data_IF_372565226833
#
_entry.id   IF_372565226833
#
_cell.length_a   1.000
_cell.length_b   1.000
_cell.length_c   1.000
_cell.angle_alpha   90.00
_cell.angle_beta   90.00
_cell.angle_gamma   90.00
#
_symmetry.space_group_name_H-M   'P 1'
#
loop_
_entity.id
_entity.type
_entity.pdbx_description
1 polymer ?
#
# COMPACT_ATOMS: atom_id res chain seq x y z
N UNK A 1 30.35 11.45 7.13
CA UNK A 1 29.98 12.54 6.18
C UNK A 1 30.98 13.20 5.37
N UNK A 2 30.30 13.22 3.90
CA UNK A 2 31.22 13.54 3.00
C UNK A 2 31.42 15.26 2.70
N UNK A 3 30.66 15.86 2.06
CA UNK A 3 30.71 17.56 2.07
C UNK A 3 29.05 17.75 2.77
N UNK A 4 29.06 18.54 3.61
CA UNK A 4 28.27 19.43 4.47
C UNK A 4 27.89 20.96 3.65
N UNK A 5 26.84 21.26 3.30
CA UNK A 5 26.60 22.61 2.60
C UNK A 5 25.18 23.02 3.17
N UNK A 6 25.65 24.29 3.88
CA UNK A 6 24.54 25.43 4.30
C UNK A 6 23.83 25.97 3.03
N UNK A 7 22.36 26.20 2.57
CA UNK A 7 21.79 26.66 1.63
C UNK A 7 21.57 28.08 2.20
N UNK A 8 21.99 29.19 2.25
CA UNK A 8 20.98 30.38 2.01
C UNK A 8 20.23 31.00 0.96
N UNK A 9 19.49 31.98 1.02
CA UNK A 9 18.76 32.47 -0.37
C UNK A 9 19.35 32.79 -1.49
N UNK A 10 20.64 33.33 -1.37
CA UNK A 10 21.50 33.49 -2.71
C UNK A 10 23.00 33.03 -2.18
N UNK A 11 23.39 32.51 -1.42
CA UNK A 11 24.55 31.88 -1.38
C UNK A 11 24.72 30.31 -0.78
N UNK A 12 25.52 29.45 -1.27
CA UNK A 12 25.97 28.18 -0.86
C UNK A 12 27.35 28.40 -0.07
N UNK A 13 27.07 27.96 1.03
CA UNK A 13 28.41 27.59 2.05
C UNK A 13 28.82 26.33 2.49
N UNK A 14 29.93 25.91 1.73
CA UNK A 14 30.46 25.01 2.32
C UNK A 14 30.93 24.98 3.91
N UNK A 15 30.56 24.17 4.98
CA UNK A 15 31.15 23.99 6.15
C UNK A 15 31.31 22.64 6.71
N UNK A 16 32.44 23.09 7.97
CA UNK A 16 32.70 21.44 8.27
C UNK A 16 31.90 20.52 9.15
N UNK A 17 30.62 21.47 10.70
CA UNK A 17 30.21 20.77 11.16
C UNK A 17 29.08 21.45 11.34
N UNK A 18 28.17 20.84 11.57
CA UNK A 18 26.70 21.26 12.20
C UNK A 18 26.22 20.81 13.51
N UNK A 19 25.95 21.54 14.12
CA UNK A 19 25.35 21.43 15.50
C UNK A 19 23.73 21.66 15.83
N UNK A 20 23.27 20.95 16.39
CA UNK A 20 22.34 20.35 16.96
C UNK A 20 21.25 21.73 16.96
N UNK A 21 20.25 21.68 15.56
CA UNK A 21 19.01 22.15 15.84
C UNK A 21 19.44 23.17 14.50
N UNK A 22 20.72 23.26 13.55
CA UNK A 22 21.27 23.39 12.62
C UNK A 22 20.37 22.80 11.35
N UNK A 23 19.91 23.13 10.15
CA UNK A 23 19.29 22.55 8.73
C UNK A 23 20.94 22.44 8.22
N UNK A 24 21.46 21.60 7.30
CA UNK A 24 22.38 21.17 6.43
C UNK A 24 21.90 19.99 5.26
N UNK A 25 22.83 20.71 4.48
CA UNK A 25 22.18 19.28 3.17
C UNK A 25 23.93 19.08 3.33
N UNK A 26 24.03 17.19 3.35
CA UNK A 26 24.96 16.74 3.19
C UNK A 26 24.80 15.63 1.85
N UNK A 27 26.05 15.77 1.81
CA UNK A 27 26.02 15.40 -0.03
C UNK A 27 27.09 13.84 0.10
N UNK A 28 26.76 13.04 -0.64
CA UNK A 28 27.17 11.59 -0.79
C UNK A 28 26.65 10.49 0.04
N UNK A 29 25.24 10.74 0.38
CA UNK A 29 24.90 9.65 1.00
C UNK A 29 24.19 8.76 0.08
N UNK A 30 24.56 7.17 0.07
CA UNK A 30 24.00 6.50 -1.06
C UNK A 30 22.78 5.54 -0.77
N UNK A 31 22.00 5.62 0.42
CA UNK A 31 21.29 4.85 0.69
C UNK A 31 20.42 5.43 2.24
N UNK A 32 19.62 6.48 1.78
CA UNK A 32 19.57 7.51 2.76
C UNK A 32 18.08 8.27 1.73
N UNK A 33 17.04 7.99 2.40
CA UNK A 33 15.68 8.74 1.27
C UNK A 33 15.00 10.32 2.57
N UNK A 34 14.31 10.67 1.74
CA UNK A 34 13.05 11.86 2.82
C UNK A 34 12.83 10.82 3.92
N UNK A 35 13.08 11.47 5.71
CA UNK A 35 12.31 10.75 6.43
C UNK A 35 13.12 9.81 7.26
N UNK A 36 14.55 9.52 6.65
CA UNK A 36 15.33 8.64 7.64
C UNK A 36 16.02 9.06 8.46
N UNK A 37 16.61 8.86 9.45
CA UNK A 37 17.37 9.22 10.38
C UNK A 37 18.48 9.01 10.83
N UNK A 38 19.16 9.85 10.81
CA UNK A 38 20.86 9.48 10.79
C UNK A 38 21.35 9.34 12.05
N UNK A 39 21.81 8.87 13.05
CA UNK A 39 22.51 8.85 14.69
C UNK A 39 23.76 8.69 14.55
N UNK A 40 24.46 8.31 15.68
CA UNK A 40 25.52 7.48 16.25
C UNK A 40 25.70 6.33 16.22
N UNK A 41 26.45 5.59 15.78
CA UNK A 41 26.40 4.52 15.82
C UNK A 41 26.53 3.39 17.11
N UNK A 42 26.89 4.52 18.21
CA UNK A 42 26.61 3.71 19.78
C UNK A 42 25.66 3.64 20.02
N UNK A 43 24.96 4.81 20.18
CA UNK A 43 23.19 5.40 20.37
C UNK A 43 22.11 5.62 19.02
N UNK A 44 21.93 4.13 18.72
CA UNK A 44 20.78 3.97 17.62
C UNK A 44 19.76 4.82 18.18
N UNK A 45 18.86 6.19 17.37
CA UNK A 45 17.59 6.66 17.53
C UNK A 45 16.61 6.49 16.45
N UNK A 46 15.73 6.17 16.75
CA UNK A 46 14.55 5.98 15.19
C UNK A 46 13.70 7.28 15.89
N UNK A 47 14.17 8.40 15.08
CA UNK A 47 12.80 9.64 15.16
C UNK A 47 11.52 9.02 14.34
N UNK A 48 10.68 10.12 14.51
CA UNK A 48 9.36 9.83 14.33
C UNK A 48 9.25 10.27 13.07
N UNK A 49 8.77 8.57 12.14
CA UNK A 49 8.54 8.82 10.52
C UNK A 49 7.16 9.68 10.06
N UNK A 50 7.76 10.51 9.58
CA UNK A 50 6.22 11.03 8.57
C UNK A 50 5.47 10.10 7.65
N UNK A 51 4.06 9.97 8.45
CA UNK A 51 3.20 9.35 7.50
C UNK A 51 2.99 10.32 6.68
N UNK A 52 3.55 9.74 5.00
CA UNK A 52 2.52 10.42 3.89
C UNK A 52 0.59 9.92 3.47
N UNK A 53 0.27 10.60 3.51
CA UNK A 53 -1.19 10.51 3.21
C UNK A 53 -1.44 9.47 1.66
N UNK A 54 -2.12 8.70 1.29
CA UNK A 54 -2.42 7.95 0.16
C UNK A 54 -2.19 9.23 -1.26
N UNK A 55 -1.78 8.84 -2.14
CA UNK A 55 -1.87 9.77 -3.65
C UNK A 55 -3.67 9.63 -3.96
N UNK A 56 -4.03 10.70 -4.10
CA UNK A 56 -5.74 10.79 -4.49
C UNK A 56 -5.93 11.10 -5.92
N UNK A 57 -5.08 11.15 -6.93
CA UNK A 57 -5.21 11.21 -8.34
C UNK A 57 -4.00 10.10 -9.00
N UNK A 58 -4.80 9.26 -10.13
CA UNK A 58 -3.88 8.81 -11.04
C UNK A 58 -3.99 9.06 -12.23
N UNK A 59 -2.73 8.90 -12.64
CA UNK A 59 -2.41 9.64 -14.12
C UNK A 59 -1.33 8.50 -15.14
N UNK A 60 -2.03 8.03 -16.64
CA UNK A 60 -1.84 6.57 -16.83
C UNK A 60 -0.97 7.81 -17.49
N UNK A 61 0.82 7.36 -18.04
CA UNK A 61 1.64 7.76 -19.00
C UNK A 61 2.29 6.59 -19.63
N UNK A 62 1.96 6.69 -21.19
CA UNK A 62 2.95 5.96 -21.82
C UNK A 62 4.10 6.39 -22.65
N UNK A 63 4.99 5.86 -22.53
CA UNK A 63 6.17 6.06 -23.48
C UNK A 63 5.86 6.07 -25.01
N UNK A 64 6.34 7.08 -25.88
CA UNK A 64 6.32 6.70 -27.03
C UNK A 64 7.14 6.01 -28.35
N UNK A 65 8.38 5.51 -27.42
CA UNK A 65 8.89 4.79 -28.35
C UNK A 65 9.93 3.51 -26.89
N UNK A 66 10.02 2.75 -27.19
CA UNK A 66 10.85 1.37 -26.81
C UNK A 66 12.22 1.80 -25.95
N UNK A 67 12.60 3.11 -26.47
CA UNK A 67 14.13 3.93 -25.81
C UNK A 67 13.19 4.39 -24.58
N UNK A 68 12.46 4.95 -24.33
CA UNK A 68 11.74 6.08 -23.79
C UNK A 68 11.21 5.06 -22.66
N UNK A 69 11.06 4.20 -22.96
CA UNK A 69 10.21 2.99 -21.43
C UNK A 69 11.46 2.84 -20.42
N UNK A 70 12.35 2.17 -21.38
CA UNK A 70 13.75 1.81 -20.35
C UNK A 70 14.12 3.73 -19.31
N UNK A 71 13.85 4.61 -20.35
CA UNK A 71 14.52 5.64 -19.27
C UNK A 71 13.39 6.05 -18.74
N UNK A 72 11.97 6.20 -19.16
CA UNK A 72 11.22 6.21 -18.41
C UNK A 72 10.90 5.59 -16.95
N UNK A 73 11.60 4.32 -16.68
CA UNK A 73 11.46 3.81 -15.60
C UNK A 73 12.46 4.10 -14.88
N UNK A 74 13.61 4.42 -14.99
CA UNK A 74 15.07 4.99 -14.89
C UNK A 74 14.64 6.29 -13.68
N UNK A 75 13.55 7.55 -14.95
CA UNK A 75 13.57 8.89 -14.15
C UNK A 75 12.29 8.48 -13.36
N UNK A 76 11.64 7.47 -13.30
CA UNK A 76 10.62 7.61 -12.40
C UNK A 76 11.22 7.25 -11.02
N UNK A 77 11.74 6.14 -11.33
CA UNK A 77 12.48 5.70 -10.24
C UNK A 77 13.27 7.10 -9.25
N UNK A 78 13.80 7.53 -9.82
CA UNK A 78 15.04 9.45 -9.43
C UNK A 78 13.85 9.86 -8.52
N UNK A 79 12.47 9.89 -9.26
CA UNK A 79 11.47 10.71 -8.50
C UNK A 79 10.86 10.19 -7.43
N UNK A 80 10.46 8.96 -7.68
CA UNK A 80 10.29 8.45 -6.37
C UNK A 80 11.08 8.59 -4.90
N UNK A 81 12.45 8.44 -4.75
CA UNK A 81 13.61 8.68 -4.41
C UNK A 81 13.36 10.14 -3.54
N UNK A 82 12.99 11.30 -4.78
CA UNK A 82 13.17 12.31 -4.24
C UNK A 82 11.69 12.86 -3.35
N UNK A 83 10.93 12.45 -3.75
CA UNK A 83 9.32 12.62 -3.37
C UNK A 83 8.62 11.20 -3.17
N UNK A 84 8.39 10.62 -1.73
CA UNK A 84 8.09 9.72 -1.14
C UNK A 84 6.33 9.89 -1.11
N UNK A 85 5.83 10.38 -1.46
CA UNK A 85 4.81 10.76 -1.40
C UNK A 85 4.03 10.61 -3.24
N UNK A 86 4.68 10.33 -4.19
CA UNK A 86 4.62 9.61 -5.21
C UNK A 86 4.76 8.36 -5.80
N UNK A 87 4.26 7.69 -6.21
CA UNK A 87 4.00 6.36 -6.27
C UNK A 87 3.93 5.92 -7.83
N UNK A 88 4.68 5.07 -8.25
CA UNK A 88 4.32 4.30 -10.04
C UNK A 88 4.15 3.19 -9.84
N UNK A 89 3.31 2.50 -10.59
CA UNK A 89 3.25 1.08 -10.95
C UNK A 89 2.80 0.88 -12.25
N UNK A 90 3.27 -0.29 -12.73
CA UNK A 90 2.65 -1.04 -13.96
C UNK A 90 1.21 -1.50 -13.82
N UNK A 91 0.34 -1.26 -14.35
CA UNK A 91 -0.96 -2.01 -14.64
C UNK A 91 -0.67 -3.28 -15.49
N UNK A 92 -0.90 -4.59 -14.79
CA UNK A 92 -1.01 -5.69 -15.53
C UNK A 92 -1.96 -6.04 -16.29
N UNK A 93 -2.90 -5.65 -16.39
CA UNK A 93 -4.00 -5.75 -17.05
C UNK A 93 -3.61 -4.89 -18.41
N UNK A 94 -3.83 -3.69 -18.62
CA UNK A 94 -3.40 -2.64 -19.86
C UNK A 94 -2.05 -2.24 -20.23
N UNK A 95 -1.43 -2.77 -19.31
CA UNK A 95 0.09 -2.59 -19.59
C UNK A 95 1.05 -1.43 -19.91
N UNK A 96 -0.04 -0.31 -18.96
CA UNK A 96 0.29 1.05 -19.05
C UNK A 96 1.24 1.65 -17.98
N UNK A 97 1.66 2.39 -17.62
CA UNK A 97 2.64 3.06 -16.66
C UNK A 97 1.60 4.16 -15.91
N UNK A 98 1.35 3.76 -14.71
CA UNK A 98 0.07 4.71 -13.40
C UNK A 98 0.80 5.13 -12.83
N UNK A 99 1.24 6.47 -12.56
CA UNK A 99 1.61 7.60 -11.98
C UNK A 99 0.55 7.73 -10.93
N UNK A 100 0.84 8.04 -9.26
CA UNK A 100 -0.61 8.44 -8.61
C UNK A 100 0.75 9.73 -7.19
N UNK A 101 -0.30 10.63 -7.07
CA UNK A 101 0.36 11.89 -6.35
C UNK A 101 -0.55 12.24 -6.21
N UNK A 102 -0.40 13.71 -5.37
CA UNK A 102 -1.27 13.80 -4.41
C UNK A 102 -2.04 15.22 -4.67
N UNK A 103 -2.07 15.57 -6.42
CA UNK A 103 -2.70 16.44 -6.86
C UNK A 103 -2.71 16.73 -8.51
N UNK A 104 -3.37 17.83 -9.16
CA UNK A 104 -3.06 17.76 -10.58
C UNK A 104 -1.85 18.27 -10.61
N UNK A 105 -1.28 19.31 -9.79
CA UNK A 105 -0.30 20.29 -10.16
C UNK A 105 1.25 19.47 -9.72
N UNK A 106 0.93 18.51 -8.72
CA UNK A 106 1.92 17.22 -8.84
C UNK A 106 2.32 16.65 -9.70
N UNK A 107 1.34 16.40 -10.10
CA UNK A 107 1.53 15.46 -11.44
C UNK A 107 1.98 16.26 -12.97
N UNK A 108 1.27 17.30 -12.58
CA UNK A 108 1.86 18.36 -14.07
C UNK A 108 3.33 18.48 -14.22
N UNK A 109 3.74 18.88 -12.35
CA UNK A 109 5.74 19.01 -12.16
C UNK A 109 6.25 17.72 -12.86
N UNK A 110 5.51 17.08 -12.11
CA UNK A 110 6.25 15.13 -12.26
C UNK A 110 6.51 15.17 -14.04
N UNK A 111 5.19 15.01 -14.98
CA UNK A 111 5.72 15.12 -15.98
C UNK A 111 6.62 16.15 -16.80
N UNK A 112 6.28 17.51 -16.46
CA UNK A 112 7.15 18.45 -17.05
C UNK A 112 8.81 18.44 -16.84
N UNK A 113 9.01 17.68 -15.83
CA UNK A 113 10.53 17.08 -15.22
C UNK A 113 11.06 15.96 -16.00
N UNK A 114 10.36 15.44 -16.07
CA UNK A 114 10.32 13.91 -17.11
C UNK A 114 10.66 14.20 -18.58
N UNK A 115 9.74 15.22 -19.31
CA UNK A 115 10.04 15.60 -20.55
C UNK A 115 11.00 16.63 -20.29
N UNK A 116 11.49 17.69 -19.46
CA UNK A 116 12.35 18.84 -19.71
C UNK A 116 14.33 17.85 -19.28
N UNK A 117 14.37 17.09 -17.53
CA UNK A 117 15.14 16.67 -17.46
C UNK A 117 15.74 15.45 -18.16
N UNK A 118 14.61 14.77 -18.18
CA UNK A 118 15.35 13.18 -18.94
C UNK A 118 14.69 13.03 -20.60
N UNK A 119 14.29 13.90 -20.92
CA UNK A 119 13.86 13.58 -22.12
C UNK A 119 13.17 12.75 -23.07
N UNK A 120 12.79 12.22 -21.87
CA UNK A 120 11.31 10.96 -21.89
C UNK A 120 9.95 12.15 -23.02
N UNK A 121 10.07 11.23 -24.12
CA UNK A 121 8.38 11.49 -24.37
C UNK A 121 7.72 10.67 -24.08
N UNK A 122 6.53 10.89 -23.67
CA UNK A 122 5.33 10.58 -23.18
C UNK A 122 3.92 11.43 -23.55
N UNK A 123 3.18 10.17 -23.99
CA UNK A 123 1.55 10.44 -23.72
C UNK A 123 0.91 10.45 -22.50
N UNK A 124 0.02 11.48 -22.40
CA UNK A 124 -0.40 11.30 -20.35
C UNK A 124 -2.07 11.44 -20.97
N UNK A 125 -2.35 10.37 -20.36
CA UNK A 125 -3.70 10.14 -20.44
C UNK A 125 -4.62 11.18 -19.23
N UNK A 126 -6.05 11.01 -19.20
CA UNK A 126 -6.76 11.85 -18.70
C UNK A 126 -6.18 11.35 -17.00
N UNK A 127 -5.95 12.07 -15.92
CA UNK A 127 -6.53 12.13 -14.45
C UNK A 127 -7.53 11.47 -13.95
N UNK A 128 -6.83 10.38 -13.49
CA UNK A 128 -8.49 9.85 -13.32
C UNK A 128 -8.14 9.64 -11.33
N UNK A 129 -9.72 9.70 -11.03
CA UNK A 129 -9.84 9.93 -9.53
C UNK A 129 -9.31 7.98 -8.91
N UNK A 130 -8.07 8.47 -7.91
CA UNK A 130 -8.28 6.99 -7.16
C UNK A 130 -9.97 6.46 -6.06
N UNK A 131 -10.65 6.03 -6.68
CA UNK A 131 -11.96 5.91 -6.16
C UNK A 131 -11.46 4.95 -4.88
N UNK A 132 -12.47 4.87 -3.75
CA UNK A 132 -12.30 4.14 -2.78
C UNK A 132 -13.57 3.22 -2.43
N UNK A 133 -13.94 1.99 -1.81
CA UNK A 133 -15.26 1.36 -1.53
C UNK A 133 -15.26 1.23 -0.03
N UNK A 134 -15.89 1.34 0.76
CA UNK A 134 -16.63 1.45 1.74
C UNK A 134 -17.92 0.54 2.21
N UNK A 135 -17.70 -0.16 3.23
CA UNK A 135 -19.27 -0.73 3.49
C UNK A 135 -20.30 0.56 4.12
N UNK A 136 -21.17 0.01 3.93
CA UNK A 136 -22.90 0.72 4.14
C UNK A 136 -23.26 0.67 6.06
N UNK A 137 -23.34 -0.95 5.78
CA UNK A 137 -23.52 -1.48 6.69
C UNK A 137 -23.33 -3.00 7.75
N UNK A 138 -23.32 -3.28 8.38
CA UNK A 138 -23.08 -4.05 9.11
C UNK A 138 -23.35 -5.55 8.68
N UNK A 139 -22.11 -6.52 8.17
CA UNK A 139 -22.80 -7.51 7.43
C UNK A 139 -22.37 -8.90 8.55
N UNK A 140 -23.27 -10.06 8.85
CA UNK A 140 -22.78 -11.13 9.05
C UNK A 140 -22.32 -12.27 7.49
N UNK A 141 -21.64 -13.04 7.80
CA UNK A 141 -21.29 -13.73 6.79
C UNK A 141 -20.81 -15.53 7.31
N UNK A 142 -21.23 -16.39 7.12
CA UNK A 142 -21.33 -17.39 7.21
C UNK A 142 -20.24 -18.08 5.96
N UNK A 143 -18.94 -18.43 5.92
CA UNK A 143 -17.92 -18.67 4.25
C UNK A 143 -17.47 -20.25 4.65
N UNK A 144 -17.57 -20.95 4.54
CA UNK A 144 -17.20 -22.31 3.81
C UNK A 144 -16.70 -22.66 2.62
N UNK A 145 -15.09 -22.99 2.68
CA UNK A 145 -14.10 -23.51 1.92
C UNK A 145 -13.96 -25.10 2.10
N UNK A 146 -14.71 -25.60 0.96
CA UNK A 146 -14.12 -27.49 1.25
C UNK A 146 -14.38 -27.68 -0.07
N UNK A 147 -12.85 -27.99 -0.16
CA UNK A 147 -12.65 -29.08 -1.62
C UNK A 147 -11.84 -30.05 -1.29
N UNK A 148 -12.47 -31.20 -1.97
CA UNK A 148 -11.72 -32.75 -1.99
C UNK A 148 -11.27 -32.42 -3.58
N UNK A 149 -9.70 -32.72 -3.66
CA UNK A 149 -9.33 -32.96 -5.50
C UNK A 149 -8.34 -33.96 -5.02
N UNK A 150 -8.62 -34.70 -5.11
CA UNK A 150 -8.47 -36.22 -5.00
C UNK A 150 -6.96 -36.46 -4.20
N UNK A 151 -6.13 -35.45 -3.36
CA UNK A 151 -5.38 -35.79 -2.08
C UNK A 151 -5.92 -34.97 -0.94
N UNK A 152 -4.65 -34.44 -0.37
CA UNK A 152 -5.11 -33.67 1.05
C UNK A 152 -6.13 -32.74 0.88
N UNK A 153 -7.46 -33.31 1.39
CA UNK A 153 -8.69 -32.22 1.36
C UNK A 153 -8.25 -30.62 2.16
N UNK A 154 -8.80 -29.60 1.32
CA UNK A 154 -8.75 -28.26 1.69
C UNK A 154 -10.18 -27.72 2.43
N UNK A 155 -10.21 -27.59 3.64
CA UNK A 155 -11.26 -26.92 4.62
C UNK A 155 -11.02 -25.91 5.33
N UNK A 156 -11.81 -24.97 5.29
CA UNK A 156 -12.10 -23.67 5.95
C UNK A 156 -13.16 -22.99 6.18
N UNK A 157 -13.71 -22.91 7.35
CA UNK A 157 -14.82 -22.25 7.64
C UNK A 157 -14.74 -21.35 8.63
N UNK A 158 -14.98 -20.70 8.49
CA UNK A 158 -15.31 -19.17 9.23
C UNK A 158 -16.45 -18.00 9.02
N UNK A 159 -16.36 -17.42 10.68
CA UNK A 159 -17.75 -16.96 10.11
C UNK A 159 -17.33 -15.36 11.00
N UNK A 160 -17.68 -14.47 9.79
CA UNK A 160 -16.91 -12.92 9.92
C UNK A 160 -18.10 -12.27 10.04
N UNK A 161 -18.08 -11.18 11.05
CA UNK A 161 -19.02 -9.95 11.06
C UNK A 161 -18.10 -8.66 10.70
N UNK A 162 -18.12 -8.37 9.62
CA UNK A 162 -17.95 -6.83 9.27
C UNK A 162 -18.95 -5.28 9.58
N UNK A 163 -17.96 -4.63 10.00
CA UNK A 163 -18.86 -3.36 10.71
C UNK A 163 -17.72 -2.10 10.11
N UNK A 164 -18.79 -1.53 9.21
CA UNK A 164 -18.30 -0.23 8.41
C UNK A 164 -17.73 1.15 9.97
N UNK A 165 -16.31 1.02 9.38
CA UNK A 165 -15.38 2.16 10.42
C UNK A 165 -15.39 3.49 9.74
N UNK A 166 -14.98 4.46 9.86
CA UNK A 166 -14.61 6.15 9.36
C UNK A 166 -13.94 5.66 8.59
N UNK A 167 -14.12 6.05 7.22
CA UNK A 167 -12.93 5.59 6.32
C UNK A 167 -11.47 7.08 6.48
N UNK A 168 -11.83 8.03 7.02
CA UNK A 168 -10.56 8.61 7.19
C UNK A 168 -10.17 8.63 8.72
N UNK A 169 -10.24 7.49 9.33
CA UNK A 169 -9.44 7.28 10.52
C UNK A 169 -8.06 6.89 10.21
N UNK A 170 -7.41 6.70 11.25
CA UNK A 170 -6.05 6.56 11.18
C UNK A 170 -5.49 4.85 10.77
N UNK A 171 -6.49 4.16 11.52
CA UNK A 171 -6.87 2.37 11.12
C UNK A 171 -8.19 2.44 10.06
N UNK A 172 -7.23 2.14 9.05
CA UNK A 172 -8.29 2.00 7.53
C UNK A 172 -8.92 0.65 7.66
N UNK A 173 -8.42 -0.44 8.42
CA UNK A 173 -8.63 -1.72 8.54
C UNK A 173 -8.37 -2.36 9.91
N UNK A 174 -9.91 -2.84 10.50
CA UNK A 174 -9.59 -3.67 12.20
C UNK A 174 -9.51 -5.09 12.02
N UNK A 175 -8.76 -5.92 12.38
CA UNK A 175 -9.12 -7.22 12.59
C UNK A 175 -9.03 -7.41 13.69
N UNK A 176 -10.18 -7.95 14.51
CA UNK A 176 -10.28 -8.30 15.97
C UNK A 176 -10.86 -9.92 16.09
N UNK A 177 -10.62 -10.75 16.66
CA UNK A 177 -11.17 -11.85 17.14
C UNK A 177 -11.74 -12.19 18.41
N UNK A 178 -12.46 -12.71 18.21
CA UNK A 178 -13.34 -12.98 19.48
C UNK A 178 -14.12 -14.49 19.74
N UNK A 179 -12.81 -15.50 19.08
CA UNK A 179 -13.19 -16.66 18.81
C UNK A 179 -12.75 -17.40 20.29
N UNK A 180 -13.93 -17.80 20.54
CA UNK A 180 -13.81 -18.95 22.26
C UNK A 180 -13.92 -20.05 22.29
N UNK A 181 -13.43 -21.08 22.85
CA UNK A 181 -13.45 -22.60 22.64
C UNK A 181 -12.63 -23.05 21.68
N UNK A 182 -11.68 -22.89 20.81
CA UNK A 182 -10.77 -23.82 20.05
C UNK A 182 -11.36 -24.13 18.65
N UNK A 183 -12.24 -23.69 18.10
CA UNK A 183 -13.20 -24.15 17.00
C UNK A 183 -12.60 -23.52 15.89
N UNK A 184 -11.21 -22.89 16.11
CA UNK A 184 -10.61 -22.23 15.35
C UNK A 184 -8.97 -22.58 15.69
N UNK A 185 -8.15 -22.92 15.58
CA UNK A 185 -6.71 -22.78 16.32
C UNK A 185 -6.09 -21.39 15.96
N UNK A 186 -5.59 -21.11 17.13
CA UNK A 186 -5.13 -19.82 16.88
C UNK A 186 -3.66 -19.45 15.65
N UNK A 187 -3.23 -20.53 15.32
CA UNK A 187 -2.61 -20.74 14.10
C UNK A 187 -3.08 -20.11 12.89
N UNK A 188 -4.02 -20.45 12.85
CA UNK A 188 -5.31 -20.02 11.59
C UNK A 188 -5.84 -18.66 10.91
N UNK A 189 -5.98 -17.76 12.40
CA UNK A 189 -6.68 -16.83 12.89
C UNK A 189 -5.81 -15.75 12.06
N UNK A 190 -4.66 -15.36 11.87
CA UNK A 190 -3.91 -14.84 10.94
C UNK A 190 -4.27 -15.05 9.40
N UNK A 191 -4.24 -16.34 9.49
CA UNK A 191 -4.16 -16.48 7.57
C UNK A 191 -5.49 -15.84 6.96
N UNK A 192 -6.81 -15.82 8.10
CA UNK A 192 -7.89 -15.37 7.63
C UNK A 192 -8.14 -14.17 7.76
N UNK A 193 -7.28 -13.36 8.38
CA UNK A 193 -7.15 -11.89 8.47
C UNK A 193 -6.02 -11.55 7.03
N UNK A 194 -5.76 -11.98 6.60
CA UNK A 194 -4.56 -11.81 5.53
C UNK A 194 -5.58 -12.15 4.19
N UNK A 195 -6.20 -13.37 4.13
CA UNK A 195 -7.02 -13.41 3.25
C UNK A 195 -8.08 -12.20 3.21
N UNK A 196 -8.50 -11.60 4.37
CA UNK A 196 -9.35 -10.31 3.87
C UNK A 196 -8.75 -9.58 3.41
N UNK A 197 -7.67 -8.83 4.04
CA UNK A 197 -6.52 -7.66 3.58
C UNK A 197 -6.62 -8.20 2.64
N UNK A 198 -6.03 -9.05 1.79
CA UNK A 198 -5.97 -9.26 0.16
C UNK A 198 -7.10 -9.00 -0.76
N UNK A 199 -8.15 -9.62 0.24
CA UNK A 199 -9.56 -9.47 -1.05
C UNK A 199 -10.24 -7.62 -0.49
N UNK A 200 -9.61 -6.94 0.51
CA UNK A 200 -10.12 -5.43 0.35
C UNK A 200 -9.06 -5.10 -0.44
N UNK A 201 -8.30 -5.09 -1.10
CA UNK A 201 -7.46 -4.76 -2.03
C UNK A 201 -8.44 -4.44 -3.41
N UNK A 202 -9.08 -5.23 -3.96
CA UNK A 202 -10.25 -6.11 -4.84
C UNK A 202 -11.53 -5.23 -4.34
N UNK A 203 -12.02 -4.62 -4.65
CA UNK A 203 -13.49 -4.41 -4.43
C UNK A 203 -14.06 -4.92 -5.49
N UNK A 204 -15.73 -5.16 -4.86
CA UNK A 204 -16.70 -5.74 -5.80
C UNK A 204 -17.24 -4.91 -6.83
N UNK A 205 -17.47 -3.48 -6.62
CA UNK A 205 -18.41 -2.97 -7.67
C UNK A 205 -16.99 -2.42 -8.45
N UNK A 206 -16.15 -1.86 -8.12
CA UNK A 206 -15.68 -1.44 -9.81
C UNK A 206 -13.69 -1.68 -9.54
N UNK A 207 -13.40 -2.77 -8.61
CA UNK A 207 -11.79 -3.06 -8.43
C UNK A 207 -11.19 -2.30 -7.58
N UNK A 208 -11.73 -1.57 -7.05
CA UNK A 208 -11.30 -0.08 -6.12
C UNK A 208 -10.51 -1.05 -4.65
N UNK A 209 -9.63 -0.33 -4.03
CA UNK A 209 -9.28 -0.36 -2.53
C UNK A 209 -10.37 -0.46 -1.86
N UNK A 210 -11.39 -0.86 -0.87
CA UNK A 210 -12.40 -1.16 0.19
C UNK A 210 -11.37 -0.31 1.90
N UNK A 211 -12.23 0.47 2.08
CA UNK A 211 -11.22 1.01 3.18
C UNK A 211 -12.35 1.04 4.60
N UNK A 212 -11.92 1.45 5.39
CA UNK A 212 -12.72 1.39 6.82
C UNK A 212 -13.77 0.21 7.22
N UNK A 213 -12.76 -0.70 7.20
CA UNK A 213 -13.55 -2.12 7.59
C UNK A 213 -13.21 -2.67 8.77
N UNK A 214 -13.89 -2.87 10.38
CA UNK A 214 -13.82 -3.98 11.03
C UNK A 214 -14.34 -5.29 10.82
N UNK A 215 -13.34 -6.22 10.59
CA UNK A 215 -13.61 -7.47 10.64
C UNK A 215 -13.56 -8.13 11.75
N UNK A 216 -14.25 -8.76 12.24
CA UNK A 216 -14.67 -9.07 14.01
C UNK A 216 -14.73 -11.06 13.41
N UNK A 217 -13.79 -11.62 13.66
CA UNK A 217 -14.48 -13.52 13.67
C UNK A 217 -14.80 -13.63 15.30
N UNK A 218 -15.69 -14.26 15.11
CA UNK A 218 -16.68 -14.89 16.21
C UNK A 218 -16.71 -16.34 16.36
N UNK A 219 -17.04 -17.01 15.02
CA UNK A 219 -17.03 -18.75 15.34
C UNK A 219 -16.24 -19.24 13.84
N UNK A 220 -16.54 -20.02 14.21
CA UNK A 220 -15.60 -21.09 12.57
C UNK A 220 -15.92 -22.66 12.88
N UNK A 221 -15.52 -23.39 11.90
CA UNK A 221 -15.14 -24.72 12.35
C UNK A 221 -13.46 -25.15 11.49
N UNK A 222 -13.03 -26.10 12.22
CA UNK A 222 -11.56 -27.27 11.53
C UNK A 222 -11.86 -28.44 11.27
N UNK A 223 -11.37 -28.59 10.33
CA UNK A 223 -10.97 -30.55 10.71
C UNK A 223 -9.64 -31.37 10.74
N UNK A 224 -9.85 -32.03 11.55
CA UNK A 224 -8.30 -32.34 11.98
C UNK A 224 -6.96 -32.66 11.12
N UNK A 225 -7.89 -33.15 9.79
CA UNK A 225 -6.73 -33.75 8.93
C UNK A 225 -7.05 -33.05 7.02
N UNK A 226 -8.00 -32.25 6.69
CA UNK A 226 -7.90 -31.26 6.00
C UNK A 226 -8.51 -29.92 6.42
N UNK A 227 -7.89 -29.21 7.31
CA UNK A 227 -7.55 -28.43 7.42
C UNK A 227 -6.19 -27.59 7.43
N UNK A 228 -6.62 -26.53 6.86
CA UNK A 228 -5.05 -25.93 6.20
C UNK A 228 -5.11 -24.19 6.22
N UNK A 229 -3.92 -23.87 6.56
CA UNK A 229 -3.80 -22.60 6.39
C UNK A 229 -4.66 -21.74 5.35
N UNK A 230 -3.99 -22.31 4.22
CA UNK A 230 -4.44 -22.14 2.78
C UNK A 230 -6.23 -21.83 2.62
N UNK A 231 -6.43 -22.71 3.50
CA UNK A 231 -8.00 -23.04 3.20
C UNK A 231 -8.79 -21.73 3.70
N UNK A 232 -8.30 -21.99 5.13
CA UNK A 232 -8.89 -20.38 6.12
C UNK A 232 -8.78 -19.03 5.48
N UNK A 233 -7.02 -18.90 4.69
CA UNK A 233 -6.59 -17.43 4.00
C UNK A 233 -8.20 -17.72 2.62
N UNK A 234 -8.54 -18.94 1.85
CA UNK A 234 -9.24 -18.56 1.06
C UNK A 234 -11.00 -18.34 1.47
N UNK A 235 -11.21 -18.90 2.87
CA UNK A 235 -12.55 -19.03 3.28
C UNK A 235 -12.07 -16.92 3.41
N UNK A 236 -11.87 -16.54 4.35
CA UNK A 236 -11.78 -15.22 4.48
C UNK A 236 -11.98 -14.35 3.13
N UNK A 237 -10.88 -14.61 2.16
CA UNK A 237 -11.19 -13.88 0.77
C UNK A 237 -12.76 -14.23 0.34
N UNK A 238 -13.22 -15.20 0.71
CA UNK A 238 -14.63 -15.60 -0.23
C UNK A 238 -15.50 -14.99 1.09
N UNK A 239 -15.47 -15.15 2.52
CA UNK A 239 -16.28 -13.91 3.53
C UNK A 239 -16.43 -12.64 3.01
N UNK A 240 -15.35 -12.05 2.33
CA UNK A 240 -15.18 -10.54 2.21
C UNK A 240 -15.93 -10.28 0.99
N UNK A 241 -15.49 -11.06 0.05
CA UNK A 241 -16.64 -11.20 -1.13
C UNK A 241 -18.02 -11.42 -0.88
N UNK A 242 -18.21 -12.17 -0.20
CA UNK A 242 -20.17 -12.47 0.14
C UNK A 242 -20.69 -11.10 0.87
N UNK A 243 -19.65 -10.92 1.63
CA UNK A 243 -19.74 -9.59 2.56
C UNK A 243 -20.19 -8.00 1.61
N UNK A 244 -18.95 -7.86 1.14
CA UNK A 244 -19.38 -6.99 0.27
C UNK A 244 -20.70 -7.12 -0.87
N UNK A 245 -20.77 -8.38 -1.17
CA UNK A 245 -22.29 -8.81 -2.20
C UNK A 245 -23.39 -8.10 -1.61
N UNK A 246 -23.42 -8.55 -0.14
CA UNK A 246 -24.39 -7.93 0.92
C UNK A 246 -24.85 -6.84 1.42
N UNK A 247 -23.32 -5.98 1.86
CA UNK A 247 -23.12 -4.24 1.99
C UNK A 247 -23.73 -3.27 1.66
#
# INVERSE_FOLDING_TARGET
>A
VGRIVQMHANKRTEIDKVYSGDIAAAVGFKFTTTGDTICDEKHPVILESMEFPEPVIELAIEPKTKNDQGKMGEALAKLAEEDPTFRAHTDTETGQTIIAGMGELHLDVIVDRLLREFKVEANVGAPQVAYKETFTKAVDVDSKYAKQSGGRGQYGHCKVKFEPMDPNGEEQFKFESTVVGGNIPKEYIPAVGEGIEEAAQSGIIAGFPVLGVHATVYDGSYHEVDSSEMAFHIAGSMAFKDAMAKA
#
